data_IF_174217641493
#
_entry.id   IF_174217641493
#
_cell.length_a   1.000
_cell.length_b   1.000
_cell.length_c   1.000
_cell.angle_alpha   90.00
_cell.angle_beta   90.00
_cell.angle_gamma   90.00
#
_symmetry.space_group_name_H-M   'P 1'
#
loop_
_entity.id
_entity.type
_entity.pdbx_description
1 polymer ?
#
# COMPACT_ATOMS: atom_id res chain seq x y z
N UNK A 1 17.32 -16.51 -4.97
CA UNK A 1 16.51 -17.75 -4.65
C UNK A 1 15.19 -17.22 -4.52
N UNK A 2 14.35 -18.22 -4.84
CA UNK A 2 12.65 -17.58 -5.19
C UNK A 2 12.21 -17.41 -4.11
N UNK A 3 11.57 -16.82 -3.54
CA UNK A 3 10.44 -16.37 -2.48
C UNK A 3 9.38 -17.46 -2.20
N UNK A 4 9.18 -17.85 -0.93
CA UNK A 4 8.08 -18.98 -0.64
C UNK A 4 6.66 -18.17 -1.07
N UNK A 5 5.84 -18.74 -1.42
CA UNK A 5 4.30 -18.33 -1.87
C UNK A 5 4.03 -17.37 -0.13
N UNK A 6 3.41 -16.46 -0.89
CA UNK A 6 2.61 -15.94 0.43
C UNK A 6 1.17 -14.96 -0.47
N UNK A 7 0.03 -15.02 0.09
CA UNK A 7 -1.41 -14.42 -0.30
C UNK A 7 -0.98 -12.94 0.77
N UNK A 8 -2.29 -11.95 0.32
CA UNK A 8 -2.21 -10.51 0.09
C UNK A 8 -1.17 -10.00 0.51
N UNK A 9 0.33 -10.02 -0.51
CA UNK A 9 1.37 -9.03 -0.73
C UNK A 9 0.76 -8.36 -1.61
N UNK A 10 1.40 -7.50 -1.73
CA UNK A 10 1.51 -6.16 -3.20
C UNK A 10 2.97 -6.07 -3.28
N UNK A 11 2.98 -6.42 -4.79
CA UNK A 11 3.58 -6.40 -6.06
C UNK A 11 3.16 -4.94 -6.36
N UNK A 12 4.90 -4.19 -6.52
CA UNK A 12 4.66 -2.52 -7.41
C UNK A 12 5.73 -2.58 -8.22
N UNK A 13 5.35 -2.17 -9.70
CA UNK A 13 6.62 -1.85 -10.43
C UNK A 13 7.52 -0.83 -10.17
N UNK A 14 9.01 -0.80 -9.88
CA UNK A 14 9.89 0.51 -9.83
C UNK A 14 10.03 0.66 -10.94
N UNK A 15 10.83 2.23 -10.75
CA UNK A 15 10.97 2.90 -11.87
C UNK A 15 12.50 1.85 -12.61
N UNK A 16 13.08 1.06 -12.00
CA UNK A 16 14.30 0.41 -13.06
C UNK A 16 13.38 -0.94 -13.25
N UNK A 17 12.42 -0.95 -13.96
CA UNK A 17 11.77 -2.14 -14.32
C UNK A 17 11.76 -3.34 -13.34
N UNK A 18 12.51 -2.84 -12.23
CA UNK A 18 12.32 -4.22 -11.25
C UNK A 18 10.64 -3.92 -10.59
N UNK A 19 10.10 -5.47 -9.89
CA UNK A 19 9.30 -5.45 -9.09
C UNK A 19 9.42 -5.58 -7.48
N UNK A 20 9.13 -4.61 -7.05
CA UNK A 20 9.01 -4.84 -5.32
C UNK A 20 8.07 -5.61 -4.38
N UNK A 21 8.15 -6.49 -4.31
CA UNK A 21 7.15 -7.02 -3.66
C UNK A 21 7.08 -6.99 -2.22
N UNK A 22 6.08 -7.06 -0.94
CA UNK A 22 5.93 -6.80 0.08
C UNK A 22 5.27 -7.63 0.92
N UNK A 23 5.11 -7.83 1.75
CA UNK A 23 4.29 -8.71 3.18
C UNK A 23 3.64 -9.71 2.84
N UNK A 24 2.50 -9.80 2.95
CA UNK A 24 1.89 -10.71 3.09
C UNK A 24 1.62 -11.75 3.87
N UNK A 25 0.80 -12.83 4.03
CA UNK A 25 0.53 -14.16 4.55
C UNK A 25 1.37 -15.04 4.56
N UNK A 26 2.06 -15.91 5.29
CA UNK A 26 2.68 -17.07 4.72
C UNK A 26 2.16 -18.10 6.16
N UNK A 27 1.69 -19.54 5.61
CA UNK A 27 1.61 -20.39 6.95
C UNK A 27 0.89 -18.92 7.92
N UNK A 28 -0.34 -18.81 7.88
CA UNK A 28 -0.51 -18.02 8.96
C UNK A 28 -0.13 -17.01 9.74
N UNK A 29 1.39 -17.23 9.38
CA UNK A 29 2.35 -16.22 10.15
C UNK A 29 2.60 -14.34 8.90
N UNK A 30 2.04 -12.99 9.06
CA UNK A 30 2.01 -11.95 8.35
C UNK A 30 3.70 -11.76 8.24
N UNK A 31 4.06 -11.38 7.33
CA UNK A 31 5.66 -10.95 6.74
C UNK A 31 5.60 -9.69 6.71
N UNK A 32 6.48 -9.13 7.27
CA UNK A 32 7.32 -7.95 6.98
C UNK A 32 8.71 -8.24 5.43
N UNK A 33 8.73 -9.46 5.07
CA UNK A 33 9.66 -9.85 4.37
C UNK A 33 9.28 -9.29 2.88
N UNK A 34 10.69 -8.51 2.28
CA UNK A 34 10.27 -7.70 1.05
C UNK A 34 11.67 -8.43 -0.24
N UNK A 35 11.26 -8.48 -1.29
CA UNK A 35 11.70 -9.65 -2.12
C UNK A 35 11.85 -8.18 -3.36
N UNK A 36 12.79 -8.23 -4.07
CA UNK A 36 12.58 -7.90 -5.49
C UNK A 36 13.03 -8.77 -6.86
N UNK A 37 12.28 -8.64 -7.79
CA UNK A 37 12.35 -9.62 -8.73
C UNK A 37 12.60 -8.51 -10.07
N UNK A 38 13.60 -9.08 -10.76
CA UNK A 38 14.24 -8.26 -12.07
C UNK A 38 14.06 -9.04 -13.04
N UNK A 39 12.52 -9.18 -14.03
CA UNK A 39 12.56 -9.53 -14.98
C UNK A 39 13.53 -9.58 -16.19
N UNK A 40 14.56 -8.46 -16.48
CA UNK A 40 15.17 -9.07 -17.32
C UNK A 40 16.75 -9.89 -16.76
N UNK A 41 16.82 -10.27 -15.98
CA UNK A 41 17.71 -11.81 -15.36
C UNK A 41 16.68 -12.93 -14.81
N UNK A 42 15.60 -12.93 -14.69
CA UNK A 42 14.64 -13.58 -13.79
C UNK A 42 15.04 -14.00 -12.33
N UNK A 43 15.81 -13.14 -11.67
CA UNK A 43 16.08 -13.74 -10.70
C UNK A 43 15.58 -12.79 -9.38
N UNK A 44 15.65 -13.45 -8.28
CA UNK A 44 15.10 -12.39 -6.93
C UNK A 44 16.06 -12.44 -5.85
N UNK A 45 16.28 -11.14 -5.22
CA UNK A 45 16.77 -10.74 -4.26
C UNK A 45 15.66 -10.76 -3.22
N UNK A 46 16.16 -10.71 -1.63
CA UNK A 46 15.38 -10.89 -0.89
C UNK A 46 16.28 -9.36 0.18
N UNK A 47 15.40 -8.24 0.28
CA UNK A 47 15.85 -7.17 0.43
C UNK A 47 15.70 -6.64 2.12
N UNK A 48 15.97 -5.34 2.64
CA UNK A 48 15.36 -5.35 3.76
C UNK A 48 13.87 -5.16 4.12
N UNK A 49 13.91 -5.66 5.31
CA UNK A 49 12.52 -5.96 5.66
C UNK A 49 11.32 -4.38 5.62
N UNK A 50 10.33 -4.48 5.49
CA UNK A 50 9.61 -3.58 6.74
C UNK A 50 9.70 -3.33 7.96
N UNK A 51 9.26 -2.34 9.10
CA UNK A 51 9.57 -2.26 10.02
C UNK A 51 8.04 -2.88 10.77
N UNK A 52 6.69 -3.08 10.30
CA UNK A 52 5.97 -3.76 10.61
C UNK A 52 5.42 -5.18 9.70
N UNK A 53 5.28 -6.26 10.03
CA UNK A 53 4.47 -7.08 8.97
C UNK A 53 3.13 -6.48 8.91
N UNK A 54 2.43 -7.04 7.48
CA UNK A 54 1.69 -6.81 7.05
C UNK A 54 0.81 -7.42 5.63
N UNK A 55 -0.11 -7.80 5.88
CA UNK A 55 -1.22 -8.50 4.75
C UNK A 55 -2.11 -7.28 4.69
N UNK A 56 -2.69 -7.74 3.21
CA UNK A 56 -4.19 -6.72 2.55
C UNK A 56 -3.69 -5.18 3.07
N UNK A 57 -2.72 -4.83 3.00
CA UNK A 57 -2.22 -2.91 2.83
C UNK A 57 -1.56 -2.97 1.41
N UNK A 58 -1.75 -1.78 1.16
CA UNK A 58 -1.76 -1.23 -0.31
C UNK A 58 -0.29 -0.71 -0.41
N UNK A 59 0.26 -0.61 -1.99
CA UNK A 59 1.90 0.01 -1.57
C UNK A 59 1.68 0.52 -3.04
N UNK A 60 1.99 1.81 -3.56
CA UNK A 60 1.94 2.38 -4.52
C UNK A 60 3.31 3.37 -4.81
N UNK A 61 3.96 3.76 -6.22
CA UNK A 61 5.23 4.14 -6.42
C UNK A 61 4.70 5.67 -6.52
N UNK A 62 5.42 6.64 -5.76
CA UNK A 62 5.43 8.30 -5.89
C UNK A 62 6.30 8.69 -7.02
N UNK A 63 5.78 9.99 -7.21
CA UNK A 63 6.77 10.42 -8.42
C UNK A 63 8.23 11.03 -7.94
N UNK A 64 8.06 10.46 -6.80
CA UNK A 64 9.64 10.37 -6.09
C UNK A 64 10.64 9.58 -6.24
N UNK A 65 9.98 8.12 -6.88
CA UNK A 65 10.78 7.27 -7.10
C UNK A 65 10.77 6.21 -6.01
N UNK A 66 10.28 6.61 -4.58
CA UNK A 66 9.60 5.95 -3.75
C UNK A 66 8.82 5.17 -3.76
N UNK A 67 8.54 3.98 -2.63
CA UNK A 67 7.20 2.99 -2.73
C UNK A 67 6.87 3.70 -1.46
N UNK A 68 5.20 3.78 -1.21
CA UNK A 68 4.41 4.48 0.05
C UNK A 68 3.51 3.13 -0.23
N UNK A 69 3.87 2.39 1.24
CA UNK A 69 2.96 1.98 2.21
C UNK A 69 1.97 2.28 2.61
N UNK A 70 0.82 1.21 2.59
CA UNK A 70 0.27 2.29 4.08
C UNK A 70 -1.07 0.86 4.49
N UNK A 71 -1.50 1.24 5.87
CA UNK A 71 -2.30 0.01 6.53
C UNK A 71 -1.89 -1.49 6.23
N UNK A 72 -3.37 -2.41 5.97
CA UNK A 72 -2.80 -3.65 5.97
C UNK A 72 -3.26 -3.91 7.37
N UNK A 73 -2.99 -5.08 7.63
CA UNK A 73 -3.46 -5.79 8.99
C UNK A 73 -2.36 -6.21 9.41
N UNK A 74 -2.56 -7.45 11.01
CA UNK A 74 -1.67 -8.27 11.37
C UNK A 74 -2.11 -9.48 12.13
N UNK A 75 -1.65 -10.23 12.56
CA UNK A 75 -2.20 -11.59 13.69
C UNK A 75 -3.24 -10.29 14.75
N UNK A 76 -2.74 -9.57 15.29
CA UNK A 76 -3.41 -8.50 16.33
C UNK A 76 -4.18 -7.59 16.22
N UNK A 77 -3.92 -6.56 14.98
CA UNK A 77 -4.42 -5.24 15.22
C UNK A 77 -4.72 -4.84 12.99
N UNK A 78 -5.44 -3.94 13.01
CA UNK A 78 -5.39 -3.12 11.78
C UNK A 78 -4.37 -2.37 12.03
N UNK A 79 -3.43 -1.82 10.59
CA UNK A 79 -2.43 -0.73 11.06
C UNK A 79 -3.48 0.46 10.20
N UNK A 80 -3.02 1.28 10.89
CA UNK A 80 -2.64 2.88 10.21
C UNK A 80 -1.47 3.18 9.70
N UNK A 81 -0.24 2.50 10.03
CA UNK A 81 1.19 3.10 9.80
C UNK A 81 1.28 2.88 8.49
N UNK A 82 2.18 3.79 8.31
CA UNK A 82 2.82 3.64 6.54
C UNK A 82 4.02 3.85 6.89
N UNK A 83 4.81 3.30 5.80
CA UNK A 83 6.46 3.39 5.34
C UNK A 83 6.52 3.14 4.36
N UNK A 84 7.96 4.01 4.02
CA UNK A 84 8.08 4.40 2.87
C UNK A 84 9.58 3.66 2.50
N UNK A 85 9.42 2.66 1.25
CA UNK A 85 10.61 2.23 0.88
C UNK A 85 11.21 3.36 -0.39
N UNK A 86 13.08 3.48 -0.33
CA UNK A 86 13.34 4.24 -1.14
C UNK A 86 14.60 3.13 -1.62
N UNK A 87 14.39 2.79 -3.27
CA UNK A 87 15.02 1.97 -3.77
C UNK A 87 16.43 2.64 -3.85
N UNK A 88 16.45 4.28 -4.01
CA UNK A 88 18.11 4.24 -4.01
C UNK A 88 19.06 4.15 -3.07
N UNK A 89 18.69 3.48 -1.70
CA UNK A 89 19.39 3.25 -0.53
C UNK A 89 18.71 1.76 -0.01
N UNK A 90 17.86 1.36 -0.71
CA UNK A 90 17.44 -0.11 0.09
C UNK A 90 16.37 0.08 1.37
N UNK A 91 16.08 1.38 1.49
CA UNK A 91 16.24 1.51 3.42
C UNK A 91 14.52 1.60 2.94
N UNK A 92 13.85 0.91 4.30
CA UNK A 92 12.60 1.31 5.34
C UNK A 92 12.48 2.79 6.07
N UNK A 93 11.30 3.49 6.02
CA UNK A 93 11.23 4.58 7.13
C UNK A 93 10.18 4.77 7.25
N UNK A 94 9.82 5.10 8.58
CA UNK A 94 8.32 4.93 9.06
C UNK A 94 7.78 6.45 8.75
N UNK A 95 6.52 6.96 8.08
CA UNK A 95 6.04 7.92 7.61
C UNK A 95 5.07 8.10 8.43
N UNK A 96 4.33 9.28 8.51
CA UNK A 96 2.96 9.77 9.20
C UNK A 96 2.02 8.70 8.82
N UNK A 97 0.95 8.41 10.11
CA UNK A 97 0.31 7.35 9.96
C UNK A 97 -0.71 8.00 9.38
N UNK A 98 -2.16 6.96 8.72
CA UNK A 98 -3.16 7.66 8.53
C UNK A 98 -3.94 8.08 9.71
N UNK A 99 -5.21 8.30 9.40
CA UNK A 99 -5.95 9.06 11.10
C UNK A 99 -6.66 8.01 11.79
N UNK A 100 -6.93 7.11 10.57
CA UNK A 100 -8.07 5.28 10.66
C UNK A 100 -7.16 4.25 9.95
N UNK A 101 -7.23 3.45 10.64
CA UNK A 101 -6.59 1.94 10.29
C UNK A 101 -7.55 1.46 9.13
N UNK A 102 -6.53 0.75 8.41
CA UNK A 102 -7.27 0.12 7.12
C UNK A 102 -6.38 -0.73 6.36
N UNK A 103 -7.18 -1.78 6.10
CA UNK A 103 -6.88 -3.00 5.37
C UNK A 103 -8.05 -2.86 3.94
N UNK A 104 -7.19 -3.92 3.36
CA UNK A 104 -7.92 -4.33 1.77
C UNK A 104 -8.65 -2.85 1.13
N UNK A 105 -8.32 -1.79 1.79
CA UNK A 105 -8.50 -0.65 0.54
C UNK A 105 -7.46 -0.53 -0.67
N UNK A 106 -7.96 0.57 -0.90
CA UNK A 106 -6.99 1.48 -2.43
C UNK A 106 -6.44 2.53 -2.26
N UNK A 107 -5.23 2.51 -2.87
CA UNK A 107 -4.67 3.63 -3.14
C UNK A 107 -4.23 4.18 -4.21
N UNK A 108 -4.49 5.58 -4.70
CA UNK A 108 -4.68 5.93 -5.96
C UNK A 108 -3.85 6.72 -5.88
N UNK A 109 -2.60 6.79 -6.64
CA UNK A 109 -1.97 8.02 -7.17
C UNK A 109 -2.27 9.17 -7.65
N UNK A 110 -3.03 10.13 -7.28
CA UNK A 110 -3.56 11.21 -7.82
C UNK A 110 -2.37 12.36 -8.67
N UNK A 111 -3.11 13.12 -9.71
CA UNK A 111 -1.96 14.10 -11.16
C UNK A 111 -1.67 15.19 -10.26
N UNK A 112 -1.73 15.26 -8.97
CA UNK A 112 -1.79 16.40 -8.30
C UNK A 112 -0.35 15.44 -7.73
N UNK A 113 0.54 14.28 -7.56
CA UNK A 113 1.67 13.66 -7.09
C UNK A 113 0.84 13.21 -5.44
N UNK A 114 -0.26 13.52 -4.82
CA UNK A 114 -1.01 13.44 -3.72
C UNK A 114 -1.85 11.88 -4.31
N UNK A 115 -1.34 10.97 -3.01
CA UNK A 115 -1.77 9.74 -2.56
C UNK A 115 -3.45 9.88 -1.93
N UNK A 116 -4.37 9.16 -2.81
CA UNK A 116 -5.50 9.11 -2.41
C UNK A 116 -6.32 7.72 -1.30
N UNK A 117 -6.15 7.32 -0.04
CA UNK A 117 -6.31 5.96 0.38
C UNK A 117 -8.08 5.77 0.47
N UNK A 118 -8.59 5.29 0.17
CA UNK A 118 -10.02 5.12 0.00
C UNK A 118 -10.50 3.90 0.56
N UNK A 119 -11.77 4.04 1.57
CA UNK A 119 -12.29 2.96 2.27
C UNK A 119 -11.72 1.73 2.72
N UNK A 120 -11.98 0.66 2.78
CA UNK A 120 -11.26 -0.66 3.11
C UNK A 120 -12.28 -0.74 4.75
N UNK A 121 -11.40 -2.13 5.22
CA UNK A 121 -11.83 -2.63 6.88
C UNK A 121 -11.23 -1.88 7.94
N UNK A 122 -12.00 -1.08 8.68
CA UNK A 122 -11.30 -0.21 10.05
C UNK A 122 -11.68 -0.83 11.05
N UNK A 123 -11.35 -0.34 12.38
CA UNK A 123 -11.82 -0.85 13.62
C UNK A 123 -13.46 -0.95 13.80
N UNK A 124 -14.23 0.23 13.02
CA UNK A 124 -15.80 -0.05 13.21
C UNK A 124 -16.22 -0.91 12.18
N UNK A 125 -16.13 -1.80 11.11
CA UNK A 125 -15.97 -2.09 10.31
C UNK A 125 -15.87 -1.73 8.70
N UNK A 126 -16.25 -1.91 7.62
CA UNK A 126 -16.31 -1.08 6.39
C UNK A 126 -16.68 -0.47 6.81
N UNK A 127 -15.60 0.82 5.99
CA UNK A 127 -15.21 2.30 5.76
C UNK A 127 -16.25 2.70 4.48
N UNK A 128 -16.47 3.75 4.90
CA UNK A 128 -16.72 4.99 3.61
C UNK A 128 -15.92 6.29 3.91
N UNK A 129 -14.76 5.71 4.39
CA UNK A 129 -13.88 7.30 5.05
C UNK A 129 -12.56 7.54 3.89
N UNK A 130 -12.17 8.45 3.32
CA UNK A 130 -11.10 8.13 2.45
C UNK A 130 -10.39 9.73 3.19
N UNK A 131 -8.34 9.36 3.01
CA UNK A 131 -7.85 9.97 3.40
C UNK A 131 -6.26 10.68 2.15
N UNK A 132 -6.53 11.44 2.15
CA UNK A 132 -5.18 12.25 1.14
C UNK A 132 -3.81 12.22 1.53
N UNK A 133 -2.99 12.02 1.41
CA UNK A 133 -1.60 12.03 2.04
C UNK A 133 -0.50 12.86 1.03
N UNK A 134 -0.69 14.07 1.11
CA UNK A 134 0.42 14.94 0.91
C UNK A 134 2.05 14.31 1.12
N UNK A 135 2.50 14.07 -0.44
CA UNK A 135 3.93 13.71 -0.22
C UNK A 135 4.91 15.11 0.21
N UNK A 136 4.93 16.27 -0.02
CA UNK A 136 5.41 17.44 0.26
C UNK A 136 5.51 17.46 1.85
N UNK A 137 4.19 17.73 2.45
CA UNK A 137 4.44 17.54 3.75
C UNK A 137 4.16 16.48 4.66
N UNK A 138 4.35 15.21 3.96
CA UNK A 138 4.22 14.12 5.10
C UNK A 138 2.99 13.93 5.36
N UNK A 139 2.01 14.89 5.25
CA UNK A 139 0.90 14.52 6.27
C UNK A 139 -0.76 13.41 5.63
N UNK A 140 -1.45 13.29 6.13
CA UNK A 140 -2.68 12.35 5.69
C UNK A 140 -3.19 13.68 6.18
N UNK A 141 -4.42 14.02 5.77
CA UNK A 141 -5.60 14.84 5.48
C UNK A 141 -7.20 14.00 5.38
N UNK A 142 -8.38 14.09 6.05
CA UNK A 142 -9.59 13.88 5.70
C UNK A 142 -10.15 13.90 4.00
N UNK A 143 -10.66 13.46 3.72
CA UNK A 143 -11.04 13.80 1.90
C UNK A 143 -12.50 13.42 2.25
N UNK A 144 -13.42 13.58 0.78
CA UNK A 144 -14.58 13.05 0.64
C UNK A 144 -14.93 11.18 0.91
N UNK A 145 -16.10 11.53 1.46
CA UNK A 145 -16.60 10.12 1.81
C UNK A 145 -17.19 9.11 0.88
N UNK A 146 -17.14 8.10 0.80
CA UNK A 146 -18.24 7.20 -0.38
C UNK A 146 -19.57 7.25 0.10
N UNK A 147 -20.43 6.95 -0.55
CA UNK A 147 -22.24 6.93 -0.15
C UNK A 147 -22.73 5.27 0.41
N UNK A 148 -21.43 4.88 -0.14
CA UNK A 148 -21.79 3.57 0.75
C UNK A 148 -19.97 2.75 1.19
N UNK A 149 -20.09 2.16 2.04
CA UNK A 149 -18.81 1.88 2.75
C UNK A 149 -18.38 0.69 1.73
N UNK A 150 -17.22 0.45 1.46
CA UNK A 150 -16.42 -0.78 0.54
C UNK A 150 -15.38 -1.04 1.03
N UNK A 151 -15.30 -2.54 1.15
CA UNK A 151 -13.07 -3.00 1.38
C UNK A 151 -13.14 -4.55 -0.19
N UNK A 152 -12.16 -4.64 -0.43
CA UNK A 152 -11.65 -5.16 -1.76
C UNK A 152 -12.33 -4.60 -2.85
N UNK A 153 -12.71 -3.36 -3.18
CA UNK A 153 -13.07 -2.56 -4.27
C UNK A 153 -11.69 -2.48 -5.37
N UNK A 154 -11.59 -1.75 -6.15
CA UNK A 154 -10.44 -1.29 -7.42
C UNK A 154 -11.09 0.06 -7.64
N UNK A 155 -10.06 0.77 -7.35
CA UNK A 155 -10.20 2.18 -7.95
C UNK A 155 -8.99 1.97 -9.02
N UNK A 156 -9.61 3.49 -9.96
CA UNK A 156 -8.75 3.99 -11.01
C UNK A 156 -8.86 5.00 -11.74
N UNK A 157 -7.67 5.81 -11.52
CA UNK A 157 -7.75 7.19 -12.10
C UNK A 157 -8.23 7.39 -13.44
N UNK A 158 -9.07 8.11 -13.33
CA UNK A 158 -9.51 8.64 -15.21
C UNK A 158 -8.62 9.60 -15.35
N UNK A 159 -8.36 9.93 -16.61
CA UNK A 159 -7.79 10.95 -17.69
C UNK A 159 -8.45 11.83 -17.03
N UNK A 160 -9.91 12.52 -16.87
CA UNK A 160 -10.85 13.88 -15.93
C UNK A 160 -10.17 14.04 -14.74
N UNK A 161 -9.31 12.97 -14.23
CA UNK A 161 -8.28 13.50 -13.05
C UNK A 161 -9.34 12.67 -11.71
N UNK A 162 -10.68 12.69 -11.67
CA UNK A 162 -11.66 11.71 -10.99
C UNK A 162 -11.17 10.46 -10.94
N UNK A 163 -11.42 9.76 -9.47
CA UNK A 163 -11.15 8.37 -9.07
C UNK A 163 -12.37 7.54 -9.14
N UNK A 164 -12.45 6.36 -10.39
CA UNK A 164 -13.62 5.61 -10.66
C UNK A 164 -13.65 4.47 -9.49
N UNK A 165 -14.42 4.33 -8.57
CA UNK A 165 -14.36 2.79 -7.66
C UNK A 165 -15.60 1.91 -8.21
N UNK A 166 -14.99 0.81 -7.86
CA UNK A 166 -16.20 -0.28 -8.32
C UNK A 166 -15.77 -1.61 -7.50
N UNK A 167 -16.81 -2.49 -7.80
CA UNK A 167 -16.98 -3.51 -6.92
C UNK A 167 -17.06 -3.31 -5.36
N UNK A 168 -16.12 -4.38 -4.73
CA UNK A 168 -16.56 -4.36 -3.15
C UNK A 168 -17.63 -4.75 -2.81
N UNK A 169 -17.49 -5.07 -1.57
CA UNK A 169 -18.90 -5.20 -0.59
C UNK A 169 -19.13 -4.50 0.38
#
# INVERSE_FOLDING_TARGET
>A
MKPPARYYSIATLLKSDKVLVTGGVRSAIYQADCDIYDPSTDQWDTIANMTAPRAAHTAILLNSRKVLVTGGETNAHLLASCEIYDPSTGKWNNVTSMTEERSSHTTTLLKSGKVLATAGYGHTGTLDSSEIYDPSTGKWNPSARLSIPREFHTATLLNSGKVLITGGE
#
